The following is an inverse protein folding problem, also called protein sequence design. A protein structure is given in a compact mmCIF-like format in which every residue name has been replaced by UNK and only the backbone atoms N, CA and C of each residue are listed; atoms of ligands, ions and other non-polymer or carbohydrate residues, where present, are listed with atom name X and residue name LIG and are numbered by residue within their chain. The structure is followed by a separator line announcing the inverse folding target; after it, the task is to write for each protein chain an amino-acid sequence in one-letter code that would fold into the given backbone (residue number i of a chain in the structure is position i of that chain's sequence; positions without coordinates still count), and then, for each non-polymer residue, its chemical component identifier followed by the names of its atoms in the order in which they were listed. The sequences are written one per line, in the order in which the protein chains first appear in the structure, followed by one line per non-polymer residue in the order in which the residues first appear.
data_IF_233244653872
#
_entry.id   IF_233244653872
#
_cell.length_a   1.000
_cell.length_b   1.000
_cell.length_c   1.000
_cell.angle_alpha   90.00
_cell.angle_beta   90.00
_cell.angle_gamma   90.00
#
_symmetry.space_group_name_H-M   'P 1'
#
loop_
_entity.id
_entity.type
_entity.pdbx_description
1 polymer ?
#
# COMPACT_ATOMS: atom_id res chain seq x y z
N UNK A 1 0.10 -30.03 0.78
CA UNK A 1 1.16 -29.43 0.03
C UNK A 1 0.93 -27.98 1.22
N UNK A 2 1.49 -27.36 1.55
CA UNK A 2 1.76 -26.33 2.51
C UNK A 2 1.94 -24.64 1.93
N UNK A 3 1.26 -24.51 1.25
CA UNK A 3 1.19 -23.08 0.68
C UNK A 3 2.13 -22.29 1.57
N UNK A 4 3.15 -21.66 1.20
CA UNK A 4 3.77 -21.22 1.46
C UNK A 4 3.43 -19.42 1.33
N UNK A 5 3.67 -18.74 2.69
CA UNK A 5 2.62 -17.64 2.90
C UNK A 5 3.77 -16.61 2.81
N UNK A 6 4.37 -16.12 1.26
CA UNK A 6 5.23 -15.29 1.60
C UNK A 6 5.07 -14.01 1.44
N UNK A 7 5.03 -13.36 2.99
CA UNK A 7 5.06 -12.31 3.24
C UNK A 7 6.21 -11.13 2.95
N UNK A 8 6.10 -10.72 1.84
CA UNK A 8 6.75 -9.71 1.07
C UNK A 8 6.23 -8.96 0.53
N UNK A 9 5.55 -7.77 0.74
CA UNK A 9 5.08 -6.63 -0.28
C UNK A 9 4.40 -7.14 -1.58
N UNK A 10 2.82 -7.54 -1.19
CA UNK A 10 1.88 -7.41 -2.54
C UNK A 10 1.78 -6.46 -3.06
N UNK A 11 2.37 -6.39 -4.37
CA UNK A 11 2.63 -5.57 -5.55
C UNK A 11 0.67 -5.94 -5.89
N UNK A 12 0.48 -4.30 -5.82
CA UNK A 12 -0.79 -4.45 -6.04
C UNK A 12 -0.97 -4.15 -7.59
N UNK A 13 -1.30 -5.47 -8.03
CA UNK A 13 -1.13 -5.58 -10.16
C UNK A 13 -2.70 -4.97 -10.18
N UNK A 14 -3.46 -5.10 -9.57
CA UNK A 14 -4.49 -4.06 -9.94
C UNK A 14 -5.03 -3.10 -9.09
N UNK A 15 -5.74 -2.19 -9.49
CA UNK A 15 -6.60 -0.99 -9.12
C UNK A 15 -7.65 -1.54 -7.85
N UNK A 16 -8.23 -1.37 -6.72
CA UNK A 16 -8.82 -2.09 -5.41
C UNK A 16 -10.26 -1.53 -6.14
N UNK A 17 -10.44 -0.44 -7.03
CA UNK A 17 -11.73 0.33 -7.03
C UNK A 17 -12.55 -0.49 -8.57
N UNK A 18 -11.41 -0.45 -9.24
CA UNK A 18 -12.37 -1.08 -10.36
C UNK A 18 -11.60 -1.84 -11.03
N UNK A 19 -10.64 -2.76 -10.38
CA UNK A 19 -10.11 -4.04 -11.00
C UNK A 19 -9.07 -3.85 -12.35
N UNK A 20 -9.00 -2.85 -12.58
CA UNK A 20 -7.99 -2.66 -13.44
C UNK A 20 -6.81 -2.77 -13.25
N UNK A 21 -6.08 -3.67 -14.34
CA UNK A 21 -4.52 -3.60 -13.99
C UNK A 21 -3.89 -2.66 -14.42
N UNK A 22 -2.81 -2.64 -13.30
CA UNK A 22 -2.08 -1.67 -13.18
C UNK A 22 -0.81 -1.55 -14.10
N UNK A 23 -0.22 -0.95 -15.03
CA UNK A 23 0.85 -0.53 -15.69
C UNK A 23 2.45 -1.21 -14.86
N UNK A 24 3.08 -1.94 -15.29
CA UNK A 24 4.51 -1.98 -14.64
C UNK A 24 4.43 -0.61 -14.28
N UNK A 25 4.63 0.21 -14.80
CA UNK A 25 5.04 1.89 -14.23
C UNK A 25 3.87 2.10 -13.09
N UNK A 26 2.95 2.19 -13.18
CA UNK A 26 1.76 2.32 -11.82
C UNK A 26 2.14 1.19 -10.63
N UNK A 27 2.59 0.15 -11.01
CA UNK A 27 3.21 -0.68 -9.97
C UNK A 27 4.53 0.09 -9.10
N UNK A 28 5.33 0.19 -9.75
CA UNK A 28 6.52 0.55 -9.73
C UNK A 28 5.88 1.90 -8.72
N UNK A 29 5.39 2.78 -9.33
CA UNK A 29 4.88 4.25 -8.06
C UNK A 29 4.61 3.98 -7.10
N UNK A 30 3.31 2.90 -7.10
CA UNK A 30 2.56 2.21 -5.81
C UNK A 30 4.14 1.72 -4.71
N UNK A 31 4.78 0.87 -5.50
CA UNK A 31 6.43 0.66 -4.37
C UNK A 31 7.05 1.92 -3.84
N UNK A 32 7.37 2.84 -4.91
CA UNK A 32 8.18 4.05 -4.39
C UNK A 32 7.56 5.00 -3.87
N UNK A 33 6.31 5.31 -4.39
CA UNK A 33 5.82 6.66 -3.72
C UNK A 33 4.56 6.61 -2.84
N UNK A 34 4.18 5.07 -2.68
CA UNK A 34 3.30 4.44 -2.12
C UNK A 34 2.13 5.22 -2.06
N UNK A 35 1.84 5.89 -2.95
CA UNK A 35 0.51 6.66 -3.60
C UNK A 35 0.34 6.75 -5.27
N UNK A 36 -0.79 6.32 -5.26
CA UNK A 36 -1.04 6.31 -6.83
C UNK A 36 -2.48 6.70 -7.37
N UNK A 37 -2.73 7.52 -8.60
CA UNK A 37 -4.18 7.64 -8.61
C UNK A 37 -4.44 6.81 -9.97
N UNK A 38 -5.51 6.07 -10.23
CA UNK A 38 -5.94 4.82 -11.42
C UNK A 38 -6.75 5.85 -12.09
N UNK A 39 -5.76 5.75 -13.65
CA UNK A 39 -5.84 6.53 -14.95
C UNK A 39 -7.31 6.13 -14.86
N UNK A 40 -7.94 5.17 -14.64
CA UNK A 40 -9.37 4.41 -15.20
C UNK A 40 -10.70 4.89 -14.47
N UNK A 41 -10.38 4.78 -13.29
CA UNK A 41 -12.00 5.17 -12.38
C UNK A 41 -11.85 6.38 -11.36
N UNK A 42 -10.19 7.17 -11.57
CA UNK A 42 -9.43 8.59 -10.56
C UNK A 42 -9.46 7.77 -9.22
N UNK A 43 -9.45 6.89 -8.95
CA UNK A 43 -9.30 6.49 -7.43
C UNK A 43 -8.14 6.78 -7.15
N UNK A 44 -7.36 7.17 -6.07
CA UNK A 44 -6.56 7.31 -5.02
C UNK A 44 -6.14 5.93 -4.21
N UNK A 45 -5.15 5.20 -4.78
CA UNK A 45 -4.69 4.57 -3.81
C UNK A 45 -3.46 4.77 -2.81
N UNK A 46 -3.70 5.11 -1.58
CA UNK A 46 -2.47 5.00 -0.68
C UNK A 46 -2.40 3.82 0.02
N UNK A 47 -0.59 3.76 0.28
CA UNK A 47 -0.12 2.54 0.76
C UNK A 47 0.33 3.05 2.03
N UNK A 48 0.34 2.43 3.46
CA UNK A 48 0.70 2.98 4.97
C UNK A 48 2.07 2.39 4.66
N UNK A 49 3.24 3.20 5.51
CA UNK A 49 4.52 3.31 5.61
C UNK A 49 5.00 1.58 5.87
N UNK A 50 5.50 1.00 5.01
CA UNK A 50 6.48 -0.27 5.52
C UNK A 50 6.99 -0.43 6.57
N UNK A 51 7.02 0.77 7.76
CA UNK A 51 7.87 0.64 8.81
C UNK A 51 6.67 1.30 9.92
N UNK A 52 5.42 1.06 10.04
CA UNK A 52 4.60 1.20 11.33
C UNK A 52 5.72 1.08 12.27
N UNK A 53 5.95 2.61 12.67
CA UNK A 53 6.88 2.52 13.76
C UNK A 53 5.95 2.65 14.83
N UNK A 54 5.20 2.06 15.71
CA UNK A 54 4.56 1.70 16.74
C UNK A 54 3.76 2.87 17.18
N UNK A 55 2.68 2.86 17.92
CA UNK A 55 1.92 4.18 18.46
C UNK A 55 3.05 4.89 19.29
N UNK A 56 3.52 5.90 19.00
CA UNK A 56 4.16 6.89 20.17
C UNK A 56 2.99 6.64 21.05
N UNK A 57 3.07 5.84 22.19
CA UNK A 57 2.74 6.08 23.32
C UNK A 57 3.32 7.17 24.01
N UNK A 58 2.21 8.72 23.52
CA UNK A 58 2.09 9.75 24.46
C UNK A 58 1.63 9.20 26.01
N UNK A 59 2.85 8.99 26.84
CA UNK A 59 2.76 8.60 27.83
C UNK A 59 2.67 10.14 28.57
N UNK A 60 0.88 9.89 28.51
CA UNK A 60 0.12 10.77 29.26
C UNK A 60 1.27 12.15 29.95
N UNK A 61 1.36 13.40 29.59
CA UNK A 61 1.68 14.15 30.32
C UNK A 61 0.49 14.38 31.52
N UNK A 62 0.89 13.70 32.65
CA UNK A 62 -0.34 13.67 33.45
C UNK A 62 0.57 14.01 34.48
N UNK A 63 0.70 15.19 35.02
CA UNK A 63 0.67 15.60 36.48
C UNK A 63 1.55 15.35 37.34
#
# INVERSE_FOLDING_TARGET
MKDNIEKKGEVFEVCPHCNARLTSWEQVLLKVDRALICKKCWYKIILPPENPLEPLVDEELKK
#
